data_IF_369051499085
#
_entry.id   IF_369051499085
#
_cell.length_a   1.000
_cell.length_b   1.000
_cell.length_c   1.000
_cell.angle_alpha   90.00
_cell.angle_beta   90.00
_cell.angle_gamma   90.00
#
_symmetry.space_group_name_H-M   'P 1'
#
loop_
_entity.id
_entity.type
_entity.pdbx_description
1 polymer ?
#
# COMPACT_ATOMS: atom_id res chain seq x y z
N UNK A 1 -7.69 9.78 25.26
CA UNK A 1 -6.57 9.49 24.17
C UNK A 1 -7.01 9.04 23.15
N UNK A 2 -7.65 9.84 21.88
CA UNK A 2 -8.21 9.52 20.69
C UNK A 2 -6.80 8.94 20.00
N UNK A 3 -7.01 7.70 19.48
CA UNK A 3 -6.68 5.61 19.37
C UNK A 3 -6.59 6.58 17.74
N UNK A 4 -4.96 7.24 17.12
CA UNK A 4 -4.36 7.31 16.07
C UNK A 4 -5.11 6.16 15.22
N UNK A 5 -6.12 6.38 14.07
CA UNK A 5 -6.14 5.15 13.38
C UNK A 5 -5.04 5.50 11.90
N UNK A 6 -3.66 4.88 12.17
CA UNK A 6 -3.22 5.05 10.99
C UNK A 6 -4.09 4.90 9.22
N UNK A 7 -4.05 5.69 8.88
CA UNK A 7 -4.85 5.50 7.96
C UNK A 7 -4.85 4.68 6.94
N UNK A 8 -5.58 3.46 6.74
CA UNK A 8 -5.18 2.37 5.78
C UNK A 8 -5.00 2.98 4.25
N UNK A 9 -3.59 2.65 4.03
CA UNK A 9 -3.69 3.18 2.67
C UNK A 9 -4.42 2.37 1.42
N UNK A 10 -5.74 3.20 1.75
CA UNK A 10 -7.21 2.91 1.12
C UNK A 10 -6.18 2.77 -0.49
N UNK A 11 -5.54 1.97 -0.76
CA UNK A 11 -5.28 1.68 -2.82
C UNK A 11 -6.70 1.07 -3.06
N UNK A 12 -7.18 1.83 -4.37
CA UNK A 12 -8.33 2.21 -4.79
C UNK A 12 -8.77 0.60 -5.00
N UNK A 13 -10.15 0.65 -4.93
CA UNK A 13 -10.64 -0.70 -4.49
C UNK A 13 -10.40 -0.52 -5.84
N UNK A 14 -10.22 -2.61 -7.00
CA UNK A 14 -10.23 -2.86 -7.88
C UNK A 14 -11.35 -2.63 -8.79
N UNK A 15 -12.54 -2.49 -8.43
CA UNK A 15 -13.30 -1.72 -9.60
C UNK A 15 -13.39 -0.31 -10.07
N UNK A 16 -12.68 0.73 -9.08
CA UNK A 16 -12.22 1.78 -9.39
C UNK A 16 -10.96 1.85 -10.78
N UNK A 17 -10.38 0.43 -10.33
CA UNK A 17 -9.44 0.94 -11.49
C UNK A 17 -9.70 0.22 -12.88
N UNK A 18 -10.64 -0.39 -13.11
CA UNK A 18 -11.38 -0.99 -14.33
C UNK A 18 -12.82 -0.66 -14.14
N UNK A 19 -13.00 0.41 -13.88
CA UNK A 19 -14.35 0.73 -14.51
C UNK A 19 -13.59 2.26 -15.04
N UNK A 20 -14.21 2.65 -16.27
CA UNK A 20 -13.51 4.18 -17.02
C UNK A 20 -13.89 5.31 -16.00
N UNK A 21 -13.90 5.20 -15.11
CA UNK A 21 -14.24 6.64 -13.92
C UNK A 21 -13.61 7.44 -14.71
N UNK A 22 -14.31 8.55 -15.12
CA UNK A 22 -13.73 10.34 -15.65
C UNK A 22 -13.13 10.79 -14.54
N UNK A 23 -11.50 11.06 -14.73
CA UNK A 23 -10.54 11.60 -13.79
C UNK A 23 -11.52 12.75 -12.72
N UNK A 24 -12.27 13.40 -13.11
CA UNK A 24 -13.10 14.28 -12.62
C UNK A 24 -14.04 14.03 -11.31
N UNK A 25 -14.36 12.38 -11.65
CA UNK A 25 -15.08 12.13 -10.46
C UNK A 25 -14.69 11.55 -9.34
N UNK A 26 -13.04 11.41 -9.34
CA UNK A 26 -12.14 10.51 -8.49
C UNK A 26 -11.77 11.83 -7.79
N UNK A 27 -11.95 13.19 -7.68
CA UNK A 27 -11.71 14.50 -7.31
C UNK A 27 -11.87 14.31 -5.77
N UNK A 28 -11.41 15.39 -5.19
CA UNK A 28 -12.37 15.56 -3.80
C UNK A 28 -13.45 16.56 -4.28
N UNK A 29 -14.79 16.02 -3.80
CA UNK A 29 -15.59 17.26 -4.04
C UNK A 29 -16.19 18.45 -3.16
N UNK A 30 -16.22 19.34 -3.45
CA UNK A 30 -16.24 20.89 -2.95
C UNK A 30 -14.84 21.24 -2.63
N UNK A 31 -14.03 20.99 -3.00
CA UNK A 31 -12.47 21.42 -2.81
C UNK A 31 -12.04 22.25 -4.47
N UNK A 32 -11.51 23.61 -4.01
CA UNK A 32 -11.16 24.09 -4.83
C UNK A 32 -9.42 23.93 -5.18
N UNK A 33 -9.06 23.29 -6.20
CA UNK A 33 -7.76 22.44 -6.24
C UNK A 33 -6.75 24.31 -6.93
N UNK A 34 -6.89 25.29 -6.55
CA UNK A 34 -6.50 26.71 -6.33
C UNK A 34 -5.92 26.92 -5.59
N UNK A 35 -6.48 26.41 -4.19
CA UNK A 35 -6.11 26.95 -3.04
C UNK A 35 -5.11 26.58 -2.29
N UNK A 36 -4.68 26.97 -1.08
CA UNK A 36 -3.15 26.45 -0.59
C UNK A 36 -3.87 25.23 0.14
N UNK A 37 -2.97 23.89 0.16
CA UNK A 37 -3.21 23.02 0.18
C UNK A 37 -1.94 21.90 -0.25
N UNK A 38 -1.69 20.61 0.48
CA UNK A 38 -0.83 19.85 0.14
C UNK A 38 -1.36 18.49 -1.13
N UNK A 39 -0.90 18.04 -2.03
CA UNK A 39 -1.61 17.38 -3.01
C UNK A 39 -0.60 16.04 -2.71
N UNK A 40 -1.10 14.93 -3.56
CA UNK A 40 0.09 14.02 -3.54
C UNK A 40 -0.39 12.98 -4.52
N UNK A 41 0.54 13.76 -5.73
CA UNK A 41 0.02 13.02 -7.44
C UNK A 41 0.60 12.23 -8.01
N UNK A 42 -0.30 11.51 -8.60
CA UNK A 42 0.44 9.69 -8.86
C UNK A 42 0.27 9.95 -10.51
N UNK A 43 1.24 9.96 -11.03
CA UNK A 43 1.22 9.71 -13.09
C UNK A 43 1.50 8.19 -12.96
N UNK A 44 0.96 7.78 -13.97
CA UNK A 44 0.89 6.24 -14.40
C UNK A 44 1.67 6.05 -15.85
N UNK A 45 2.58 5.25 -15.86
CA UNK A 45 2.87 4.88 -17.31
C UNK A 45 2.24 4.65 -18.09
N UNK A 46 1.61 4.99 -19.50
CA UNK A 46 0.69 3.96 -20.30
C UNK A 46 1.01 2.49 -19.99
N UNK A 47 0.33 1.71 -20.15
CA UNK A 47 0.26 0.03 -20.32
C UNK A 47 1.37 -0.75 -19.00
N UNK A 48 1.81 0.20 -18.13
CA UNK A 48 2.91 -0.09 -16.79
C UNK A 48 3.92 -0.46 -17.67
N UNK A 49 4.30 0.03 -18.86
CA UNK A 49 5.73 0.08 -19.14
C UNK A 49 7.20 0.36 -18.08
N UNK A 50 8.01 0.10 -17.90
CA UNK A 50 8.98 0.38 -17.35
C UNK A 50 9.98 1.66 -18.02
N UNK A 51 9.69 2.55 -18.25
CA UNK A 51 10.88 3.68 -18.85
C UNK A 51 11.65 4.78 -18.34
N UNK A 52 11.28 4.49 -16.75
CA UNK A 52 11.84 5.48 -16.29
C UNK A 52 13.06 5.18 -15.33
N UNK A 53 13.86 3.98 -15.26
CA UNK A 53 14.73 3.46 -14.83
C UNK A 53 14.61 1.85 -14.17
N UNK A 54 15.58 1.60 -13.58
CA UNK A 54 15.64 0.24 -12.64
C UNK A 54 15.70 0.39 -11.32
N UNK A 55 15.57 -0.18 -10.50
CA UNK A 55 15.67 -0.77 -9.20
C UNK A 55 17.07 -1.20 -8.84
N UNK A 56 17.93 -0.61 -8.12
CA UNK A 56 19.53 -1.00 -7.74
C UNK A 56 19.38 -1.49 -6.03
N UNK A 57 20.43 -1.59 -5.61
CA UNK A 57 20.75 -1.99 -4.31
C UNK A 57 20.01 -3.17 -3.49
N UNK A 58 20.28 -3.35 -2.05
CA UNK A 58 20.01 -4.47 -1.34
C UNK A 58 18.82 -4.50 -0.45
N UNK A 59 18.00 -5.16 -0.26
CA UNK A 59 16.87 -5.39 0.48
C UNK A 59 17.31 -5.60 2.01
N UNK A 60 18.55 -5.90 2.43
CA UNK A 60 19.41 -5.91 3.42
C UNK A 60 19.79 -4.54 4.19
N UNK A 61 20.02 -4.06 3.11
CA UNK A 61 20.72 -2.54 3.30
C UNK A 61 19.70 -1.37 4.12
N UNK A 62 20.07 -0.74 5.36
CA UNK A 62 19.79 0.15 6.20
C UNK A 62 18.99 1.44 5.70
N UNK A 63 18.17 1.45 5.93
CA UNK A 63 17.90 3.69 5.06
C UNK A 63 18.98 3.80 5.57
N UNK A 64 19.62 5.21 4.22
CA UNK A 64 20.52 6.10 4.04
C UNK A 64 22.08 5.20 4.55
N UNK A 65 22.10 4.13 3.99
CA UNK A 65 23.44 3.24 3.84
C UNK A 65 23.45 3.10 2.15
N UNK A 66 24.70 3.28 1.52
CA UNK A 66 25.19 3.80 -0.05
C UNK A 66 23.86 2.90 -0.92
N UNK A 67 24.06 1.00 -0.14
CA UNK A 67 23.16 0.07 -1.37
C UNK A 67 21.76 -0.14 -0.71
N UNK A 68 20.58 0.76 -0.15
CA UNK A 68 19.95 0.95 0.10
C UNK A 68 19.11 0.92 -1.72
N UNK A 69 18.18 0.30 -1.31
CA UNK A 69 17.54 -0.21 -2.30
C UNK A 69 17.07 1.71 -3.17
N UNK A 70 17.35 1.73 -4.65
CA UNK A 70 17.00 2.96 -5.14
C UNK A 70 16.86 3.13 -6.87
N UNK A 71 16.47 3.91 -7.25
CA UNK A 71 15.61 3.65 -8.74
C UNK A 71 17.13 4.81 -9.93
N UNK A 72 17.94 3.97 -10.46
CA UNK A 72 18.07 4.55 -11.07
C UNK A 72 18.13 4.62 -12.33
N UNK A 73 17.74 6.32 -12.65
CA UNK A 73 16.80 6.96 -13.96
C UNK A 73 17.56 6.85 -15.57
N UNK A 74 16.99 6.16 -16.28
CA UNK A 74 16.87 6.07 -17.63
C UNK A 74 16.99 7.99 -18.06
N UNK A 75 17.69 7.87 -19.51
CA UNK A 75 17.43 9.19 -19.77
C UNK A 75 16.28 9.57 -20.07
N UNK A 76 14.92 9.13 -19.82
CA UNK A 76 13.83 9.74 -19.87
C UNK A 76 13.09 9.66 -18.76
N UNK A 77 13.61 9.03 -17.30
CA UNK A 77 13.64 8.86 -15.75
C UNK A 77 13.89 10.71 -15.92
N UNK A 78 15.41 10.92 -16.38
CA UNK A 78 16.02 12.30 -16.01
C UNK A 78 15.27 13.11 -16.72
N UNK A 79 14.94 13.35 -17.74
CA UNK A 79 14.30 13.74 -18.15
C UNK A 79 13.15 14.29 -17.95
N UNK A 80 12.27 13.53 -16.75
CA UNK A 80 11.16 13.62 -15.97
C UNK A 80 11.18 14.27 -15.21
N UNK A 81 12.41 13.75 -14.24
CA UNK A 81 13.05 14.93 -13.00
C UNK A 81 13.31 16.15 -13.21
N UNK A 82 14.07 16.38 -14.75
CA UNK A 82 14.18 18.12 -15.05
C UNK A 82 12.42 18.31 -15.05
N UNK A 83 11.44 17.99 -15.67
CA UNK A 83 9.73 18.77 -15.69
C UNK A 83 9.61 18.72 -14.52
N UNK A 84 9.86 17.60 -13.48
CA UNK A 84 9.31 18.07 -12.38
C UNK A 84 10.11 19.05 -11.59
N UNK A 85 11.10 19.21 -11.29
CA UNK A 85 11.85 20.46 -10.43
C UNK A 85 11.61 22.07 -11.32
N UNK A 86 11.20 21.91 -12.25
CA UNK A 86 10.94 23.28 -13.22
C UNK A 86 9.75 23.61 -12.57
N UNK A 87 9.17 23.00 -12.56
CA UNK A 87 7.40 23.32 -12.12
C UNK A 87 7.33 24.80 -11.65
N UNK A 88 8.05 25.03 -10.37
CA UNK A 88 7.90 26.32 -9.50
C UNK A 88 8.29 27.40 -10.85
N UNK A 89 9.20 27.29 -11.79
CA UNK A 89 9.67 28.12 -12.44
C UNK A 89 8.45 28.63 -13.32
N UNK A 90 7.68 27.89 -13.73
CA UNK A 90 6.39 28.29 -14.08
C UNK A 90 5.08 28.67 -13.45
N UNK A 91 5.03 27.93 -11.91
CA UNK A 91 3.97 28.23 -11.12
C UNK A 91 4.65 28.56 -9.66
N UNK A 92 4.97 30.13 -9.56
CA UNK A 92 6.14 30.49 -8.54
C UNK A 92 4.94 30.00 -6.91
N UNK A 93 3.57 30.00 -7.06
CA UNK A 93 2.61 29.97 -6.16
C UNK A 93 2.72 28.46 -5.77
N UNK A 94 3.74 27.81 -6.14
CA UNK A 94 3.82 25.90 -5.27
C UNK A 94 5.56 25.85 -5.56
N UNK A 95 5.26 24.34 -4.67
CA UNK A 95 6.80 24.19 -4.49
C UNK A 95 6.93 22.49 -4.32
N UNK A 96 7.62 22.09 -5.13
CA UNK A 96 7.80 20.41 -4.88
C UNK A 96 8.39 20.23 -3.41
N UNK A 97 7.40 19.54 -3.24
CA UNK A 97 7.73 18.95 -1.44
C UNK A 97 8.37 18.03 -1.18
N UNK A 98 8.65 17.05 -2.64
CA UNK A 98 9.23 15.84 -2.65
C UNK A 98 8.49 14.94 -3.94
N UNK A 99 9.34 13.82 -4.31
CA UNK A 99 9.00 12.73 -5.39
C UNK A 99 9.85 11.49 -5.16
N UNK A 100 9.13 10.87 -6.20
CA UNK A 100 9.83 9.47 -6.16
C UNK A 100 9.46 8.73 -7.86
N UNK A 101 10.35 8.78 -8.83
CA UNK A 101 10.43 8.08 -9.94
C UNK A 101 10.44 6.71 -9.81
N UNK A 102 9.36 5.86 -9.69
CA UNK A 102 9.63 4.68 -9.95
C UNK A 102 9.63 4.22 -11.74
N UNK A 103 9.72 3.24 -11.91
CA UNK A 103 10.31 2.35 -13.12
C UNK A 103 9.11 2.64 -13.95
N UNK A 104 7.84 2.99 -13.18
CA UNK A 104 6.77 2.81 -14.08
C UNK A 104 5.58 3.60 -14.12
N UNK A 105 5.81 4.77 -12.98
CA UNK A 105 5.01 5.88 -12.50
C UNK A 105 5.55 6.37 -11.55
N UNK A 106 5.04 7.74 -11.45
CA UNK A 106 6.11 8.84 -10.62
C UNK A 106 5.17 9.43 -9.57
N UNK A 107 5.22 9.21 -7.72
CA UNK A 107 4.82 10.06 -7.14
C UNK A 107 5.27 11.37 -6.84
N UNK A 108 4.30 12.22 -6.66
CA UNK A 108 4.78 13.96 -6.53
C UNK A 108 4.22 14.45 -5.42
N UNK A 109 5.00 15.16 -4.38
CA UNK A 109 4.17 15.91 -3.38
C UNK A 109 4.26 17.40 -4.12
N UNK A 110 3.30 18.14 -3.90
CA UNK A 110 3.15 20.03 -4.56
C UNK A 110 2.30 20.23 -3.54
N UNK A 111 2.78 21.58 -3.02
CA UNK A 111 2.75 22.18 -1.70
C UNK A 111 2.41 23.45 -2.61
N UNK A 112 1.15 23.94 -2.47
CA UNK A 112 -0.06 25.16 -3.64
C UNK A 112 0.33 25.81 -2.33
N UNK A 113 1.10 26.63 -1.75
CA UNK A 113 1.19 27.56 -1.09
C UNK A 113 0.36 29.42 -0.99
N UNK A 114 0.24 29.66 -2.33
CA UNK A 114 -0.38 30.87 -2.26
C UNK A 114 -1.33 30.32 -3.82
N UNK A 115 -2.85 30.83 -4.05
CA UNK A 115 -3.39 30.50 -4.67
C UNK A 115 -2.90 30.79 -6.21
N UNK A 116 -2.98 29.49 -6.88
CA UNK A 116 -2.71 29.38 -8.37
C UNK A 116 -3.62 29.73 -9.33
N UNK A 117 -2.81 30.69 -10.06
CA UNK A 117 -3.87 31.32 -11.19
C UNK A 117 -4.96 30.05 -12.22
N UNK A 118 -5.27 29.00 -11.93
CA UNK A 118 -5.36 27.83 -12.94
C UNK A 118 -5.97 27.03 -12.06
N UNK A 119 -6.59 25.91 -12.09
CA UNK A 119 -7.03 24.35 -11.45
C UNK A 119 -5.81 23.60 -11.73
N UNK A 120 -5.24 23.10 -10.52
CA UNK A 120 -3.74 22.04 -10.73
C UNK A 120 -4.14 21.16 -11.43
N UNK A 121 -5.35 21.00 -11.61
CA UNK A 121 -5.02 19.62 -12.92
C UNK A 121 -4.70 20.39 -14.19
N UNK A 122 -4.61 21.74 -14.95
CA UNK A 122 -3.80 22.24 -15.73
C UNK A 122 -2.27 21.90 -15.35
N UNK A 123 -2.09 22.40 -14.53
CA UNK A 123 -0.38 22.59 -13.77
C UNK A 123 0.14 21.41 -14.00
N UNK A 124 -0.26 19.63 -13.25
CA UNK A 124 -0.60 18.44 -14.16
C UNK A 124 -0.44 18.34 -15.32
N UNK A 125 -1.22 18.72 -16.59
CA UNK A 125 -1.28 18.61 -17.90
C UNK A 125 -0.02 19.28 -18.58
N UNK A 126 0.45 20.48 -17.93
CA UNK A 126 1.83 20.92 -18.17
C UNK A 126 2.88 20.26 -17.92
N UNK A 127 2.80 19.16 -16.97
CA UNK A 127 3.87 18.44 -16.47
C UNK A 127 3.67 17.40 -17.77
N UNK A 128 3.08 16.62 -17.94
CA UNK A 128 2.81 15.37 -18.40
C UNK A 128 2.86 16.02 -20.21
N UNK A 129 2.65 17.13 -20.57
CA UNK A 129 3.12 17.59 -21.99
C UNK A 129 4.52 17.89 -21.49
N UNK A 130 5.16 18.31 -21.39
CA UNK A 130 6.41 18.33 -20.83
C UNK A 130 7.51 16.86 -20.85
N UNK A 131 6.71 16.15 -20.34
CA UNK A 131 7.40 14.52 -20.42
C UNK A 131 6.89 13.96 -21.51
N UNK A 132 5.59 14.28 -22.25
CA UNK A 132 5.42 14.09 -23.45
C UNK A 132 6.53 14.20 -24.68
N UNK A 133 6.82 15.73 -24.52
CA UNK A 133 7.62 16.09 -25.79
C UNK A 133 9.04 15.40 -25.21
N UNK A 134 9.43 15.09 -24.23
CA UNK A 134 10.91 14.17 -24.22
C UNK A 134 10.56 13.06 -25.19
N UNK A 135 9.37 12.81 -24.51
CA UNK A 135 9.19 11.09 -24.98
C UNK A 135 9.30 10.72 -25.90
N UNK A 136 8.90 11.84 -27.12
CA UNK A 136 8.71 11.97 -28.19
C UNK A 136 9.84 11.86 -29.11
N UNK A 137 10.90 12.78 -28.31
CA UNK A 137 12.19 13.12 -29.00
C UNK A 137 13.02 12.02 -28.70
N UNK A 138 12.84 11.39 -27.26
CA UNK A 138 13.99 10.37 -26.85
C UNK A 138 13.20 8.94 -27.91
N UNK A 139 12.17 8.54 -28.28
CA UNK A 139 11.17 7.85 -28.81
C UNK A 139 10.33 8.14 -30.16
N UNK A 140 11.57 8.24 -30.93
CA UNK A 140 10.60 9.08 -31.99
C UNK A 140 9.85 7.59 -33.22
N UNK A 141 10.52 6.52 -32.94
CA UNK A 141 10.24 4.96 -33.54
C UNK A 141 8.84 4.56 -32.73
N UNK A 142 8.70 5.02 -32.01
CA UNK A 142 7.41 4.37 -30.56
C UNK A 142 6.13 4.17 -31.41
N UNK A 143 5.42 3.44 -31.52
CA UNK A 143 4.34 3.35 -32.30
C UNK A 143 3.25 4.28 -31.21
N UNK A 144 3.85 4.25 -30.33
CA UNK A 144 2.65 5.03 -28.77
C UNK A 144 3.14 6.72 -29.09
N UNK A 145 3.95 7.00 -29.73
CA UNK A 145 3.64 8.39 -30.69
C UNK A 145 3.21 8.99 -31.74
N UNK A 146 2.79 7.81 -32.35
CA UNK A 146 2.24 8.19 -33.54
C UNK A 146 0.29 7.57 -33.78
N UNK A 147 0.11 6.89 -32.08
CA UNK A 147 -1.32 6.33 -31.80
C UNK A 147 -2.41 7.89 -32.04
N UNK A 148 -2.37 8.49 -33.31
CA UNK A 148 -3.60 9.58 -33.53
C UNK A 148 -4.81 9.53 -32.64
N UNK A 149 -5.16 10.90 -32.40
CA UNK A 149 -6.43 11.94 -31.71
C UNK A 149 -7.77 10.80 -32.58
N UNK A 150 -7.79 9.70 -32.49
CA UNK A 150 -8.56 9.72 -32.87
C UNK A 150 -9.30 8.01 -32.90
N UNK A 151 -9.15 7.30 -32.25
CA UNK A 151 -9.83 5.69 -32.05
C UNK A 151 -10.41 5.43 -30.43
N UNK A 152 -11.57 5.62 -30.52
CA UNK A 152 -12.26 5.51 -28.99
C UNK A 152 -11.48 4.11 -28.20
N UNK A 153 -11.63 2.92 -28.51
CA UNK A 153 -11.21 1.91 -27.77
C UNK A 153 -9.46 2.36 -26.86
N UNK A 154 -8.84 3.14 -27.51
CA UNK A 154 -7.26 3.08 -26.24
C UNK A 154 -7.53 4.56 -25.86
N UNK A 155 -8.80 5.10 -25.18
CA UNK A 155 -9.30 6.17 -24.23
C UNK A 155 -8.30 6.31 -22.50
N UNK A 156 -7.90 4.78 -22.94
CA UNK A 156 -7.10 4.82 -21.28
C UNK A 156 -5.62 4.98 -21.03
N UNK A 157 -5.14 4.80 -22.66
CA UNK A 157 -3.56 5.27 -22.38
C UNK A 157 -3.04 6.54 -22.95
N UNK A 158 -2.40 7.57 -22.50
CA UNK A 158 -1.80 8.19 -23.15
C UNK A 158 -0.96 8.05 -24.42
N UNK A 159 0.29 9.41 -24.60
CA UNK A 159 1.07 9.09 -24.92
C UNK A 159 2.70 7.83 -24.43
N UNK A 160 2.96 9.09 -23.14
CA UNK A 160 3.67 8.26 -21.94
C UNK A 160 2.91 7.60 -20.80
N UNK A 161 2.12 8.68 -20.31
CA UNK A 161 1.20 8.21 -19.24
C UNK A 161 -0.46 7.99 -19.52
N UNK A 162 -0.67 7.28 -18.80
CA UNK A 162 -2.06 6.90 -18.63
C UNK A 162 -3.38 8.27 -18.49
N UNK A 163 -4.10 8.34 -19.25
CA UNK A 163 -5.62 9.68 -19.24
C UNK A 163 -5.64 9.79 -17.88
N UNK A 164 -5.67 11.04 -17.18
CA UNK A 164 -5.82 11.24 -16.09
C UNK A 164 -4.69 11.26 -15.14
N UNK A 165 -4.89 11.59 -13.66
CA UNK A 165 -3.47 11.21 -12.32
C UNK A 165 -4.26 10.64 -10.87
N UNK A 166 -4.07 10.37 -10.16
CA UNK A 166 -4.78 9.79 -9.21
C UNK A 166 -3.91 11.01 -8.33
N UNK A 167 -4.32 12.07 -7.64
CA UNK A 167 -4.65 12.75 -6.41
C UNK A 167 -5.07 12.27 -4.83
N UNK A 168 -4.43 13.22 -3.95
CA UNK A 168 -4.78 12.86 -2.20
C UNK A 168 -4.70 14.23 -1.42
N UNK A 169 -5.34 14.79 -1.51
CA UNK A 169 -5.43 15.93 -0.51
C UNK A 169 -4.52 15.33 1.16
N UNK A 170 -3.85 16.21 1.43
CA UNK A 170 -3.56 16.60 2.25
C UNK A 170 -4.13 17.10 4.07
N UNK A 171 -4.96 15.94 4.71
CA UNK A 171 -6.14 16.15 5.58
C UNK A 171 -5.57 16.77 6.77
N UNK A 172 -4.27 15.98 7.66
CA UNK A 172 -3.69 15.58 8.69
C UNK A 172 -2.66 16.51 8.71
N UNK A 173 -1.98 16.70 10.25
CA UNK A 173 -0.70 17.32 10.66
C UNK A 173 0.25 16.25 10.11
N UNK A 174 0.38 15.04 10.49
CA UNK A 174 1.60 13.83 10.37
C UNK A 174 1.29 13.08 9.05
N UNK A 175 0.46 13.84 8.01
CA UNK A 175 0.61 12.88 7.07
C UNK A 175 1.72 13.18 6.00
N UNK A 176 2.31 14.22 6.02
CA UNK A 176 3.53 15.16 5.32
C UNK A 176 4.43 14.15 5.56
N UNK A 177 4.68 13.85 7.07
CA UNK A 177 5.80 13.05 7.24
C UNK A 177 5.54 11.40 6.64
N UNK A 178 4.36 10.78 6.87
CA UNK A 178 4.45 9.61 6.37
C UNK A 178 4.18 9.63 4.95
N UNK A 179 3.85 10.29 4.35
CA UNK A 179 4.11 10.52 2.81
C UNK A 179 5.31 10.48 2.36
N UNK A 180 6.12 11.35 2.75
CA UNK A 180 7.82 11.23 2.36
C UNK A 180 8.37 10.31 2.91
N UNK A 181 7.90 9.76 4.09
CA UNK A 181 8.84 8.13 4.42
C UNK A 181 8.12 7.38 3.35
N UNK A 182 6.85 7.26 3.21
CA UNK A 182 6.39 6.01 2.15
C UNK A 182 6.89 6.43 0.68
N UNK A 183 7.53 7.52 -0.04
CA UNK A 183 7.95 7.80 -1.23
C UNK A 183 9.44 7.35 -1.48
N UNK A 184 10.38 7.66 0.18
CA UNK A 184 11.83 7.06 0.19
C UNK A 184 11.92 5.65 0.16
N UNK A 185 10.87 4.92 0.46
CA UNK A 185 10.73 3.50 0.70
C UNK A 185 10.42 2.82 -0.32
N UNK A 186 9.65 3.58 -1.62
CA UNK A 186 9.09 2.79 -2.53
C UNK A 186 9.91 1.85 -3.20
N UNK A 187 11.28 2.36 -3.68
CA UNK A 187 12.08 1.14 -4.48
C UNK A 187 12.22 0.22 -3.52
N UNK A 188 12.68 -0.06 -2.16
CA UNK A 188 12.66 -1.09 -1.24
C UNK A 188 11.69 -2.23 -1.17
N UNK A 189 10.42 -1.37 -1.09
CA UNK A 189 9.23 -1.97 -1.15
C UNK A 189 8.97 -2.77 -2.70
N UNK A 190 9.40 -2.16 -3.76
CA UNK A 190 9.31 -2.89 -5.16
C UNK A 190 10.12 -4.36 -4.81
N UNK A 191 11.78 -3.84 -4.73
CA UNK A 191 12.26 -4.88 -4.46
C UNK A 191 11.72 -6.26 -3.67
N UNK A 192 11.74 -5.89 -2.74
CA UNK A 192 10.97 -6.91 -1.74
C UNK A 192 9.97 -7.68 -2.67
N UNK A 193 8.78 -6.78 -3.78
CA UNK A 193 8.14 -7.73 -4.09
C UNK A 193 8.31 -8.85 -4.97
N UNK A 194 9.37 -8.11 -5.85
CA UNK A 194 10.13 -9.08 -6.75
C UNK A 194 10.56 -9.80 -6.03
N UNK A 195 11.55 -10.01 -5.31
CA UNK A 195 12.20 -11.22 -4.00
C UNK A 195 10.92 -11.86 -3.64
N UNK A 196 10.02 -11.83 -3.32
CA UNK A 196 9.13 -12.37 -2.42
C UNK A 196 7.53 -12.36 -3.05
N UNK A 197 7.55 -12.41 -4.40
CA UNK A 197 6.19 -12.38 -5.16
C UNK A 197 4.84 -13.11 -4.25
N UNK A 198 5.28 -14.22 -3.71
CA UNK A 198 4.28 -14.76 -3.31
C UNK A 198 3.55 -14.53 -1.78
N UNK A 199 4.26 -13.62 -0.91
CA UNK A 199 3.65 -12.70 0.04
C UNK A 199 3.36 -11.76 0.03
N UNK A 200 2.96 -11.00 -1.49
CA UNK A 200 2.18 -10.35 -1.52
C UNK A 200 0.82 -10.44 -2.55
N UNK A 201 0.90 -11.24 -2.76
CA UNK A 201 0.07 -10.96 -4.03
C UNK A 201 -1.13 -12.14 -3.08
N UNK A 202 -2.56 -12.06 -3.55
CA UNK A 202 -3.40 -12.76 -3.05
C UNK A 202 -3.65 -14.27 -3.42
N UNK A 203 -3.20 -15.49 -2.99
CA UNK A 203 -3.86 -16.92 -2.94
C UNK A 203 -4.86 -17.31 -2.49
N UNK A 204 -5.54 -17.67 -3.44
CA UNK A 204 -7.16 -18.20 -3.62
C UNK A 204 -6.69 -19.81 -3.18
N UNK A 205 -8.28 -20.09 -2.57
CA UNK A 205 -8.56 -21.72 -2.52
C UNK A 205 -7.23 -22.37 -1.24
N UNK A 206 -6.88 -21.71 -0.66
CA UNK A 206 -6.01 -22.38 0.36
C UNK A 206 -6.76 -23.09 1.31
N UNK A 207 -6.41 -24.68 1.58
CA UNK A 207 -7.65 -25.77 2.22
C UNK A 207 -6.45 -25.78 3.37
N UNK A 208 -6.74 -26.26 4.49
CA UNK A 208 -6.59 -26.14 5.81
C UNK A 208 -7.14 -26.79 6.49
N UNK A 209 -7.14 -28.03 6.79
CA UNK A 209 -7.78 -28.70 8.32
C UNK A 209 -9.61 -28.83 8.01
N UNK A 210 -9.86 -28.53 6.55
CA UNK A 210 -11.15 -29.31 5.75
C UNK A 210 -11.27 -27.60 5.65
N UNK A 211 -11.04 -26.52 6.22
CA UNK A 211 -11.03 -25.19 6.18
C UNK A 211 -10.75 -24.73 4.61
N UNK A 212 -11.70 -23.72 4.13
CA UNK A 212 -10.59 -23.26 2.69
C UNK A 212 -10.70 -21.32 3.11
N UNK A 213 -9.39 -20.93 2.44
CA UNK A 213 -9.15 -19.36 2.73
C UNK A 213 -8.42 -18.83 1.51
N UNK A 214 -8.85 -17.50 1.26
CA UNK A 214 -7.73 -16.44 0.54
C UNK A 214 -6.71 -16.23 2.13
N UNK A 215 -5.90 -15.80 1.45
CA UNK A 215 -4.33 -15.20 2.27
C UNK A 215 -3.83 -14.63 1.48
N UNK A 216 -2.92 -13.82 1.86
CA UNK A 216 -1.79 -12.99 2.03
C UNK A 216 -0.47 -13.51 2.94
N UNK A 217 0.69 -13.68 2.56
CA UNK A 217 1.80 -13.74 3.48
C UNK A 217 2.66 -15.19 3.50
N UNK A 218 3.24 -15.46 4.24
CA UNK A 218 3.70 -16.53 4.71
C UNK A 218 3.08 -18.06 4.62
N UNK A 219 2.08 -18.74 4.20
CA UNK A 219 1.86 -19.77 4.23
C UNK A 219 2.63 -20.86 5.33
N UNK A 220 3.82 -21.08 4.87
CA UNK A 220 4.79 -21.81 5.82
C UNK A 220 4.47 -21.61 7.43
N UNK A 221 3.54 -20.74 7.83
CA UNK A 221 3.72 -20.15 9.24
C UNK A 221 2.60 -21.33 9.79
N UNK A 222 1.26 -21.59 8.70
CA UNK A 222 0.82 -22.65 9.25
C UNK A 222 1.44 -24.10 9.52
N UNK A 223 2.52 -24.76 8.96
CA UNK A 223 3.09 -25.45 9.85
C UNK A 223 4.37 -25.54 10.75
N UNK A 224 4.17 -24.69 11.04
CA UNK A 224 4.40 -24.07 12.68
C UNK A 224 4.04 -24.27 14.34
N UNK A 225 4.50 -24.90 14.90
CA UNK A 225 3.00 -24.92 16.47
C UNK A 225 2.16 -23.69 16.57
N UNK A 226 0.91 -23.69 16.14
CA UNK A 226 0.26 -22.49 16.38
C UNK A 226 -0.09 -22.91 18.10
N UNK A 227 -0.35 -21.13 18.52
CA UNK A 227 -1.02 -20.76 19.62
C UNK A 227 -2.07 -19.98 19.63
N UNK A 228 -3.05 -20.10 19.79
CA UNK A 228 -4.44 -19.24 19.80
C UNK A 228 -4.13 -18.54 20.57
N UNK A 229 -4.72 -17.40 20.53
CA UNK A 229 -4.35 -16.04 21.51
C UNK A 229 -6.60 -15.35 21.27
N UNK A 230 -7.29 -15.96 22.29
CA UNK A 230 -8.32 -15.90 22.79
C UNK A 230 -8.41 -15.11 24.21
N UNK A 231 -9.23 -13.68 24.36
CA UNK A 231 -9.16 -12.65 25.25
C UNK A 231 -11.08 -12.74 25.66
N UNK A 232 -11.39 -12.65 26.89
CA UNK A 232 -12.73 -12.22 27.57
C UNK A 232 -12.54 -10.76 27.27
N UNK A 233 -13.60 -9.71 26.96
CA UNK A 233 -13.80 -8.44 27.01
C UNK A 233 -13.57 -8.00 28.55
N UNK A 234 -13.65 -9.40 29.17
CA UNK A 234 -13.42 -8.86 30.95
C UNK A 234 -12.35 -8.60 31.57
N UNK A 235 -11.59 -8.95 30.59
CA UNK A 235 -10.02 -9.64 30.99
C UNK A 235 -9.43 -8.14 31.88
N UNK A 236 -8.63 -7.95 32.79
CA UNK A 236 -8.15 -6.40 33.21
C UNK A 236 -6.77 -6.32 33.09
N UNK A 237 -5.95 -4.80 32.98
CA UNK A 237 -4.75 -4.89 32.38
C UNK A 237 -3.78 -5.72 33.05
N UNK A 238 -3.30 -6.07 34.38
CA UNK A 238 -2.88 -7.24 34.59
C UNK A 238 -2.68 -8.67 34.05
N UNK A 239 -4.35 -8.97 33.98
CA UNK A 239 -4.46 -10.48 32.92
C UNK A 239 -3.93 -10.15 31.90
N UNK A 240 -4.55 -9.61 31.29
CA UNK A 240 -3.50 -9.10 29.62
C UNK A 240 -2.32 -9.02 29.73
N UNK A 241 -1.42 -8.56 30.22
CA UNK A 241 0.10 -8.61 30.75
C UNK A 241 0.30 -9.58 30.86
N UNK A 242 0.26 -10.74 31.93
CA UNK A 242 0.19 -12.12 32.26
C UNK A 242 0.49 -13.05 31.12
N UNK A 243 -0.69 -12.90 30.36
CA UNK A 243 -0.96 -12.84 28.83
C UNK A 243 -0.03 -12.74 27.86
N UNK A 244 0.36 -11.46 27.90
CA UNK A 244 1.34 -10.98 26.37
C UNK A 244 3.04 -11.95 27.15
N UNK A 245 2.91 -11.48 28.54
CA UNK A 245 4.04 -12.44 29.03
C UNK A 245 4.62 -13.77 28.21
N UNK A 246 3.48 -14.83 28.72
CA UNK A 246 3.08 -16.33 28.06
C UNK A 246 3.23 -16.45 26.64
N UNK A 247 2.47 -15.47 25.84
CA UNK A 247 2.34 -15.03 24.71
C UNK A 247 4.30 -15.17 24.22
N UNK A 248 4.57 -14.15 24.42
CA UNK A 248 6.50 -13.72 24.17
C UNK A 248 7.33 -14.89 24.75
N UNK A 249 7.04 -15.60 25.67
CA UNK A 249 7.99 -17.02 26.20
C UNK A 249 7.01 -18.29 25.09
N UNK A 250 6.49 -18.46 25.00
CA UNK A 250 5.93 -19.37 23.96
C UNK A 250 5.93 -18.97 22.26
N UNK A 251 6.63 -17.70 21.79
CA UNK A 251 6.88 -17.32 20.88
C UNK A 251 8.38 -17.26 21.03
N UNK A 252 9.37 -16.96 22.13
CA UNK A 252 10.22 -17.22 21.82
C UNK A 252 10.75 -18.75 21.64
N UNK A 253 10.18 -19.78 21.83
CA UNK A 253 10.32 -21.12 21.97
C UNK A 253 9.33 -21.65 20.54
N UNK A 254 9.36 -20.58 19.48
CA UNK A 254 8.85 -21.53 18.30
C UNK A 254 7.25 -21.33 17.85
N UNK A 255 6.88 -20.73 18.83
CA UNK A 255 5.45 -20.92 18.56
C UNK A 255 4.97 -20.08 17.75
N UNK A 256 4.01 -19.93 16.85
CA UNK A 256 3.33 -18.74 15.95
C UNK A 256 1.69 -18.19 16.80
N UNK A 257 1.67 -17.32 17.17
CA UNK A 257 0.46 -16.87 17.80
C UNK A 257 -0.92 -16.97 16.72
N UNK A 258 -1.91 -17.15 16.88
CA UNK A 258 -2.91 -17.13 15.69
C UNK A 258 -4.02 -16.51 16.46
N UNK A 259 -4.71 -15.53 16.04
CA UNK A 259 -6.04 -14.60 16.50
C UNK A 259 -6.85 -14.11 15.22
N UNK A 260 -8.18 -14.05 15.41
CA UNK A 260 -8.77 -13.13 14.68
C UNK A 260 -9.26 -11.42 15.32
N UNK A 261 -8.09 -11.36 16.48
CA UNK A 261 -7.46 -10.13 16.92
C UNK A 261 -9.10 -9.12 16.70
N UNK A 262 -10.28 -9.18 17.56
CA UNK A 262 -11.67 -9.14 17.87
C UNK A 262 -11.45 -8.26 19.25
N UNK A 263 -11.24 -8.43 20.26
CA UNK A 263 -11.29 -8.41 21.61
C UNK A 263 -9.94 -7.34 21.69
N UNK A 264 -10.10 -6.19 22.44
CA UNK A 264 -9.12 -5.47 23.08
C UNK A 264 -7.77 -6.23 23.51
N UNK A 265 -7.84 -7.46 24.38
CA UNK A 265 -6.94 -8.08 25.08
C UNK A 265 -5.88 -8.77 23.96
N UNK A 266 -7.01 -9.46 22.60
CA UNK A 266 -6.27 -9.99 22.15
C UNK A 266 -5.34 -9.14 20.94
N UNK A 267 -5.87 -7.98 20.95
CA UNK A 267 -4.78 -6.87 20.21
C UNK A 267 -3.93 -6.78 20.88
N UNK A 268 -3.56 -6.39 22.27
CA UNK A 268 -2.64 -6.18 22.95
C UNK A 268 -1.14 -7.29 22.58
N UNK A 269 -2.03 -8.55 22.84
CA UNK A 269 -1.23 -9.63 22.87
C UNK A 269 -0.61 -9.64 21.65
N UNK A 270 -1.43 -9.89 20.45
CA UNK A 270 -0.86 -9.98 18.92
C UNK A 270 0.19 -8.88 18.82
N UNK A 271 -0.29 -7.01 19.19
CA UNK A 271 0.72 -6.34 19.29
C UNK A 271 2.02 -6.69 19.91
N UNK A 272 2.19 -6.70 21.04
CA UNK A 272 3.12 -7.27 21.61
C UNK A 272 4.32 -8.36 21.13
N UNK A 273 3.51 -9.23 20.51
CA UNK A 273 4.52 -10.55 19.94
C UNK A 273 4.71 -9.80 18.41
N UNK A 274 4.02 -9.13 17.77
CA UNK A 274 4.07 -8.23 16.20
C UNK A 274 5.41 -6.90 16.77
N UNK A 275 5.57 -6.08 17.40
CA UNK A 275 6.71 -5.27 18.06
C UNK A 275 7.54 -6.30 17.82
N UNK A 276 7.57 -6.87 18.35
CA UNK A 276 9.47 -7.71 18.82
C UNK A 276 9.31 -9.08 17.34
N UNK A 277 8.51 -8.38 16.42
CA UNK A 277 9.23 -9.17 15.64
C UNK A 277 9.19 -10.79 15.45
N UNK A 278 7.80 -11.18 16.09
CA UNK A 278 7.63 -12.36 16.27
C UNK A 278 6.55 -12.53 15.35
N UNK A 279 6.16 -14.08 14.83
CA UNK A 279 5.80 -14.09 13.41
C UNK A 279 4.04 -14.51 14.21
N UNK A 280 3.23 -14.20 13.56
CA UNK A 280 1.92 -14.15 13.57
C UNK A 280 0.89 -14.97 12.38
N UNK A 281 -0.31 -15.09 12.45
CA UNK A 281 -1.46 -15.34 11.94
C UNK A 281 -2.73 -14.59 12.33
N UNK A 282 -3.19 -13.77 11.08
CA UNK A 282 -4.34 -12.88 11.54
C UNK A 282 -5.30 -13.70 11.00
N UNK A 283 -6.41 -13.70 11.69
CA UNK A 283 -7.98 -14.19 10.64
C UNK A 283 -8.32 -12.89 10.45
N UNK A 284 -8.88 -12.75 9.36
CA UNK A 284 -9.70 -11.43 9.11
C UNK A 284 -11.30 -11.14 8.94
N UNK A 285 -11.56 -10.77 9.48
CA UNK A 285 -12.91 -10.25 9.65
C UNK A 285 -13.96 -9.81 8.00
N UNK A 286 -13.22 -9.72 6.94
CA UNK A 286 -13.69 -9.20 5.28
C UNK A 286 -12.44 -9.95 4.71
N UNK A 287 -13.04 -10.46 3.05
CA UNK A 287 -12.51 -10.87 2.36
C UNK A 287 -11.44 -10.27 1.67
N UNK A 288 -10.53 -10.95 1.24
CA UNK A 288 -9.77 -9.55 0.38
C UNK A 288 -9.80 -9.36 -0.42
N UNK A 289 -9.86 -8.72 -1.47
CA UNK A 289 -9.76 -7.81 -2.89
C UNK A 289 -8.50 -9.20 -3.61
N UNK A 290 -8.38 -8.76 -4.89
CA UNK A 290 -7.38 -9.20 -5.85
C UNK A 290 -5.98 -8.39 -5.65
N UNK A 291 -6.50 -7.04 -5.41
CA UNK A 291 -5.13 -6.37 -5.32
C UNK A 291 -5.07 -5.83 -4.19
N UNK A 292 -5.34 -6.84 -3.15
CA UNK A 292 -5.08 -6.56 -1.31
C UNK A 292 -3.88 -6.59 -1.90
N UNK A 293 -2.94 -5.51 -0.65
CA UNK A 293 -1.52 -5.79 -0.38
C UNK A 293 -1.59 -5.47 1.59
N UNK A 294 -0.29 -5.88 2.03
CA UNK A 294 -0.11 -5.41 3.35
C UNK A 294 0.48 -4.31 3.29
N UNK A 295 -0.14 -2.95 4.24
CA UNK A 295 0.73 -1.38 4.23
C UNK A 295 1.08 -1.61 5.38
N UNK A 296 2.06 -0.56 5.59
CA UNK A 296 2.83 0.29 6.72
C UNK A 296 3.44 -0.88 7.12
N UNK A 297 3.66 -1.11 8.61
CA UNK A 297 3.99 -2.26 9.37
C UNK A 297 3.81 -3.70 9.34
N UNK A 298 2.82 -4.28 8.51
CA UNK A 298 2.60 -5.06 8.29
C UNK A 298 3.28 -6.02 6.69
N UNK A 299 3.22 -4.81 5.97
CA UNK A 299 4.56 -4.66 4.50
C UNK A 299 5.37 -5.47 5.07
N UNK A 300 6.55 -4.73 6.18
CA UNK A 300 7.63 -5.15 6.88
C UNK A 300 7.80 -6.45 7.26
N UNK A 301 6.49 -7.17 8.15
CA UNK A 301 6.38 -8.29 8.62
C UNK A 301 6.28 -9.36 7.83
N UNK A 302 5.64 -9.00 6.54
CA UNK A 302 5.38 -9.86 5.47
C UNK A 302 6.86 -10.14 4.53
N UNK A 303 7.24 -8.83 4.30
CA UNK A 303 8.81 -9.31 3.75
C UNK A 303 9.57 -10.05 4.55
N UNK A 304 9.25 -9.93 5.90
CA UNK A 304 9.94 -10.86 7.05
C UNK A 304 9.97 -12.06 6.75
N UNK A 305 8.55 -11.89 6.41
CA UNK A 305 7.69 -13.59 6.08
C UNK A 305 7.45 -14.40 7.36
N UNK A 306 6.97 -13.35 8.45
CA UNK A 306 6.68 -13.38 9.61
C UNK A 306 5.30 -13.36 10.02
N UNK A 307 4.30 -12.52 8.86
CA UNK A 307 3.05 -12.20 8.96
C UNK A 307 2.15 -13.12 7.87
N UNK A 308 1.20 -13.69 8.22
CA UNK A 308 -0.04 -14.62 7.59
C UNK A 308 -1.20 -13.89 7.68
N UNK A 309 -1.87 -13.31 6.79
CA UNK A 309 -3.60 -12.86 6.79
C UNK A 309 -4.31 -13.62 6.03
N UNK A 310 -5.16 -14.14 7.24
CA UNK A 310 -6.33 -15.28 6.07
C UNK A 310 -7.23 -14.92 6.41
N UNK A 311 -8.30 -14.71 5.03
CA UNK A 311 -9.47 -14.28 4.90
C UNK A 311 -10.58 -15.73 4.41
N UNK A 312 -11.41 -16.39 5.16
CA UNK A 312 -12.72 -17.48 5.22
C UNK A 312 -13.61 -17.10 4.24
N UNK A 313 -14.01 -15.61 4.03
CA UNK A 313 -15.03 -14.93 3.30
C UNK A 313 -14.85 -14.09 2.01
N UNK A 314 -15.45 -14.24 1.01
CA UNK A 314 -15.18 -13.12 0.11
C UNK A 314 -15.49 -11.52 0.94
N UNK A 315 -14.72 -10.81 -0.33
CA UNK A 315 -14.67 -9.47 -0.22
C UNK A 315 -15.89 -8.70 -0.18
N UNK A 316 -16.42 -7.94 0.85
CA UNK A 316 -17.70 -6.83 0.53
C UNK A 316 -17.38 -5.47 1.15
N UNK A 317 -17.34 -4.51 0.14
CA UNK A 317 -17.18 -2.86 0.40
C UNK A 317 -18.63 -2.52 1.47
N UNK A 318 -19.15 -3.64 2.16
CA UNK A 318 -20.26 -2.66 3.08
C UNK A 318 -19.29 -2.19 4.23
N UNK A 319 -20.35 -1.04 4.98
CA UNK A 319 -18.93 -0.93 6.61
C UNK A 319 -19.78 -1.39 7.37
N UNK A 320 -19.78 -2.79 7.69
CA UNK A 320 -20.60 -3.57 8.31
C UNK A 320 -20.06 -4.06 9.61
N UNK A 321 -20.17 -4.05 10.81
CA UNK A 321 -19.69 -4.54 11.95
C UNK A 321 -19.64 -5.70 12.23
N UNK A 322 -18.76 -6.31 12.79
CA UNK A 322 -18.68 -7.46 13.21
C UNK A 322 -19.82 -8.18 13.90
N UNK A 323 -20.05 -9.02 13.24
CA UNK A 323 -21.27 -9.81 14.14
C UNK A 323 -20.50 -11.13 15.05
N UNK A 324 -21.44 -10.80 16.93
CA UNK A 324 -20.81 -12.31 17.55
C UNK A 324 -21.03 -13.45 16.66
N UNK A 325 -21.86 -13.90 15.33
CA UNK A 325 -22.09 -14.87 15.19
C UNK A 325 -20.37 -15.47 14.64
N UNK A 326 -20.21 -13.71 13.71
CA UNK A 326 -18.81 -14.22 12.92
C UNK A 326 -17.55 -13.99 13.90
N UNK A 327 -17.63 -13.59 15.42
CA UNK A 327 -16.21 -13.59 16.36
C UNK A 327 -16.63 -15.08 16.33
N UNK A 328 -17.37 -15.50 16.81
CA UNK A 328 -17.48 -17.18 17.14
C UNK A 328 -16.52 -18.15 15.98
N UNK A 329 -17.25 -17.95 14.85
CA UNK A 329 -16.59 -18.65 13.65
C UNK A 329 -15.45 -18.61 13.76
N UNK A 330 -14.68 -16.99 13.78
CA UNK A 330 -13.24 -16.99 13.09
C UNK A 330 -12.55 -17.61 14.89
N UNK A 331 -12.96 -17.20 15.53
CA UNK A 331 -12.05 -18.10 17.10
C UNK A 331 -12.17 -19.39 16.62
N UNK A 332 -13.38 -20.40 16.34
CA UNK A 332 -13.42 -21.60 16.29
C UNK A 332 -12.09 -22.36 15.06
N UNK A 333 -12.42 -21.37 13.98
CA UNK A 333 -11.32 -21.22 12.91
C UNK A 333 -9.73 -21.41 13.49
N UNK A 334 -9.57 -20.68 14.53
CA UNK A 334 -8.52 -20.18 15.15
C UNK A 334 -8.01 -21.53 16.16
N UNK A 335 -9.17 -21.98 16.87
CA UNK A 335 -9.23 -23.27 17.65
C UNK A 335 -8.42 -24.73 17.02
N UNK A 336 -9.77 -24.10 15.80
CA UNK A 336 -9.27 -25.88 14.34
C UNK A 336 -7.74 -25.84 14.02
N UNK A 337 -7.29 -24.65 13.49
CA UNK A 337 -5.90 -24.59 12.85
C UNK A 337 -4.94 -24.69 14.13
N UNK A 338 -5.11 -24.47 15.53
CA UNK A 338 -3.75 -24.61 16.18
C UNK A 338 -4.35 -25.88 17.56
N UNK A 339 -5.31 -27.16 16.54
CA UNK A 339 -5.40 -28.01 17.36
C UNK A 339 -6.03 -28.11 18.71
N UNK A 340 -6.68 -26.73 18.93
CA UNK A 340 -7.43 -26.59 19.96
C UNK A 340 -6.15 -25.63 21.53
N UNK A 341 -4.67 -25.69 20.92
CA UNK A 341 -3.80 -25.13 21.82
C UNK A 341 -4.07 -23.68 22.13
N UNK A 342 -4.57 -23.35 22.53
CA UNK A 342 -4.78 -21.74 23.20
C UNK A 342 -3.51 -21.21 24.69
N UNK A 343 -3.65 -20.08 24.59
CA UNK A 343 -3.30 -19.26 26.08
C UNK A 343 -4.14 -18.72 26.56
#
# INVERSE_FOLDING_TARGET
>A
MEQEHLPDSNHGNPEIRNATIHSMKRRMKNKDYRERAIYMITLVVAGRRKLFGEIEGDIRSCYGEANYPHIVLSTLGEAVREQILRLPEYYPQLSVSGFQIMPDHVHLIIFVHDQLPCHLGIVIRGLVQGCNKAYRRLYPQDDAVHIGKGKSEQRGNGILFEHGYNDKVLMHQNQLKIWRHYLADNPRRLMVKHAHPDYFRVQRNIKEKGLEFSAIGNLFLLRKPLLQIQCSRRLTETEIQVMKEKALIACASGAVLISPCISPGEKAVMRAAFEKDYPEIVLLENGLTDLAQPGGARFDACAKGQLLLLAPWEHHTDKRRITRTQCHILNNMAALLSDGEKL
#
